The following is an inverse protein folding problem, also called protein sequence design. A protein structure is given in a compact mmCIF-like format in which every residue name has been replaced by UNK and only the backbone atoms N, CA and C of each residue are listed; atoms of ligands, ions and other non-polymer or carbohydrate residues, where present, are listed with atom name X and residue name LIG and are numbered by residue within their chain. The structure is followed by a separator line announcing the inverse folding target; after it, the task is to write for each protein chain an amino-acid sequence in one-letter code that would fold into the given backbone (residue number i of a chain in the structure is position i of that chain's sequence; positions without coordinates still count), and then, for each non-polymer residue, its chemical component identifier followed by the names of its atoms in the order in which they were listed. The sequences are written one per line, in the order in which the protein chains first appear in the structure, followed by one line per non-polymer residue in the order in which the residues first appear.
data_IF_590093896114
#
_entry.id   IF_590093896114
#
_cell.length_a   1.000
_cell.length_b   1.000
_cell.length_c   1.000
_cell.angle_alpha   90.00
_cell.angle_beta   90.00
_cell.angle_gamma   90.00
#
_symmetry.space_group_name_H-M   'P 1'
#
loop_
_entity.id
_entity.type
_entity.pdbx_description
1 polymer ?
#
# COMPACT_ATOMS: atom_id res chain seq x y z
N UNK A 1 -36.46 -26.64 35.14
CA UNK A 1 -35.91 -25.66 34.41
C UNK A 1 -34.99 -25.58 33.88
N UNK A 2 -34.29 -25.92 32.65
CA UNK A 2 -32.99 -25.95 32.27
C UNK A 2 -32.30 -24.70 31.48
N UNK A 3 -31.87 -23.75 31.80
CA UNK A 3 -31.64 -23.37 30.91
C UNK A 3 -30.36 -23.89 29.88
N UNK A 4 -30.32 -23.66 28.81
CA UNK A 4 -29.31 -24.07 27.85
C UNK A 4 -28.85 -22.56 27.56
N UNK A 5 -27.67 -22.47 27.79
CA UNK A 5 -26.40 -21.55 27.32
C UNK A 5 -26.25 -21.97 25.84
N UNK A 6 -26.93 -21.21 24.66
CA UNK A 6 -26.21 -21.27 23.12
C UNK A 6 -24.45 -20.50 23.92
N UNK A 7 -24.10 -21.92 23.04
CA UNK A 7 -22.74 -20.88 23.13
C UNK A 7 -22.77 -20.59 21.03
N UNK A 8 -22.22 -19.51 21.04
CA UNK A 8 -22.24 -19.13 19.79
C UNK A 8 -20.59 -18.47 19.76
N UNK A 9 -20.14 -20.18 18.60
CA UNK A 9 -19.02 -20.17 18.32
C UNK A 9 -19.09 -18.85 16.64
N UNK A 10 -18.10 -18.44 17.24
CA UNK A 10 -17.69 -17.00 16.64
C UNK A 10 -16.54 -17.95 15.43
N UNK A 11 -16.74 -18.13 15.05
CA UNK A 11 -16.54 -18.85 13.93
C UNK A 11 -15.32 -17.61 12.95
N UNK A 12 -14.10 -17.49 13.44
CA UNK A 12 -13.37 -16.29 12.80
C UNK A 12 -12.71 -16.60 11.22
N UNK A 13 -13.08 -16.61 10.33
CA UNK A 13 -13.23 -17.34 8.97
C UNK A 13 -11.65 -16.51 8.94
N UNK A 14 -10.97 -17.28 9.31
CA UNK A 14 -9.77 -16.71 8.36
C UNK A 14 -9.18 -17.34 6.75
N UNK A 15 -9.40 -16.48 5.89
CA UNK A 15 -9.50 -16.32 5.05
C UNK A 15 -8.20 -17.12 4.49
N UNK A 16 -8.26 -18.36 3.77
CA UNK A 16 -7.31 -18.58 2.60
C UNK A 16 -6.97 -17.64 1.49
N UNK A 17 -5.93 -17.55 1.47
CA UNK A 17 -5.17 -16.83 0.60
C UNK A 17 -5.31 -17.58 -1.03
N UNK A 18 -5.45 -16.75 -2.14
CA UNK A 18 -6.01 -17.31 -3.32
C UNK A 18 -4.28 -17.55 -3.71
N UNK A 19 -4.30 -19.10 -4.61
CA UNK A 19 -3.13 -19.16 -4.96
C UNK A 19 -1.93 -18.31 -5.56
N UNK A 20 -0.53 -18.36 -5.30
CA UNK A 20 0.05 -17.09 -5.83
C UNK A 20 0.20 -15.98 -4.87
N UNK A 21 -0.60 -15.94 -4.17
CA UNK A 21 -0.24 -14.58 -2.96
C UNK A 21 0.00 -15.39 -1.27
N UNK A 22 0.95 -14.26 -0.86
CA UNK A 22 1.64 -14.93 0.38
C UNK A 22 1.00 -13.39 1.50
N UNK A 23 1.89 -13.66 2.49
CA UNK A 23 2.04 -12.77 3.26
C UNK A 23 3.63 -12.43 3.30
N UNK A 24 3.51 -10.95 3.40
CA UNK A 24 5.33 -10.28 2.89
C UNK A 24 5.88 -11.30 4.23
N UNK A 25 5.32 -10.69 5.62
CA UNK A 25 6.38 -11.56 6.79
C UNK A 25 6.53 -12.57 6.69
N UNK A 26 6.30 -13.55 5.66
CA UNK A 26 6.71 -15.39 5.70
C UNK A 26 7.61 -14.95 4.57
N UNK A 27 7.96 -13.84 4.00
CA UNK A 27 9.00 -14.55 3.18
C UNK A 27 10.36 -12.84 3.69
N UNK A 28 9.70 -12.00 3.99
CA UNK A 28 10.99 -10.69 4.25
C UNK A 28 10.12 -10.46 5.35
N UNK A 29 10.32 -11.12 6.73
CA UNK A 29 10.17 -10.75 7.94
C UNK A 29 11.02 -9.17 8.59
N UNK A 30 11.45 -9.19 8.07
CA UNK A 30 13.14 -7.86 8.35
C UNK A 30 11.85 -6.25 7.47
N UNK A 31 10.85 -6.67 6.35
CA UNK A 31 10.42 -5.07 5.89
C UNK A 31 9.61 -5.03 7.33
N UNK A 32 9.33 -3.75 7.64
CA UNK A 32 8.29 -2.95 8.40
C UNK A 32 6.53 -2.73 7.89
N UNK A 33 5.92 -3.48 8.21
CA UNK A 33 4.86 -3.28 7.75
C UNK A 33 3.90 -2.01 8.75
N UNK A 34 3.15 -1.02 7.62
CA UNK A 34 2.96 0.32 8.66
C UNK A 34 1.62 0.61 7.19
N UNK A 35 0.67 -0.72 7.54
CA UNK A 35 -0.34 -0.84 6.47
C UNK A 35 -1.98 0.32 6.76
N UNK A 36 -1.52 1.50 6.04
CA UNK A 36 -1.81 2.83 6.44
C UNK A 36 -3.47 2.53 6.38
N UNK A 37 -3.92 2.05 5.42
CA UNK A 37 -5.41 1.88 5.23
C UNK A 37 -6.05 0.97 6.05
N UNK A 38 -5.49 0.09 7.14
CA UNK A 38 -5.83 -0.60 7.90
C UNK A 38 -6.28 0.14 9.31
N UNK A 39 -5.78 1.34 9.33
CA UNK A 39 -5.49 2.31 10.47
C UNK A 39 -6.65 3.53 10.04
N UNK A 40 -6.59 4.39 10.59
CA UNK A 40 -7.22 5.79 10.51
C UNK A 40 -6.20 7.04 9.74
N UNK A 41 -4.83 6.79 10.14
CA UNK A 41 -3.32 7.53 9.64
C UNK A 41 -3.45 7.23 7.62
N UNK A 42 -4.70 7.72 7.69
CA UNK A 42 -4.71 7.92 5.55
C UNK A 42 -5.74 9.06 5.09
N UNK A 43 -5.46 8.80 4.23
CA UNK A 43 -6.27 10.89 3.06
C UNK A 43 -7.53 10.18 4.08
N UNK A 44 -8.45 9.11 3.67
CA UNK A 44 -10.13 8.95 4.00
C UNK A 44 -9.89 9.29 5.74
N UNK A 45 -9.43 9.65 6.87
CA UNK A 45 -9.34 10.02 7.76
C UNK A 45 -9.88 8.15 8.65
N UNK A 46 -10.10 7.27 7.79
CA UNK A 46 -10.61 6.08 8.68
C UNK A 46 -10.14 4.57 8.28
N UNK A 47 -10.63 3.50 8.74
CA UNK A 47 -9.59 2.58 8.48
C UNK A 47 -10.91 2.15 7.12
N UNK A 48 -10.24 1.22 5.88
CA UNK A 48 -11.03 1.52 4.48
C UNK A 48 -11.04 -0.19 4.60
N UNK A 49 -12.59 -0.08 4.17
CA UNK A 49 -13.24 -1.24 3.84
C UNK A 49 -12.29 -2.25 3.21
N UNK A 50 -12.43 -3.71 3.48
CA UNK A 50 -11.59 -4.55 3.29
C UNK A 50 -10.15 -5.09 3.43
N UNK A 51 -9.65 -3.75 4.62
CA UNK A 51 -8.58 -4.16 5.69
C UNK A 51 -9.41 -4.23 6.76
N UNK A 52 -8.70 -5.61 6.76
CA UNK A 52 -9.64 -6.38 8.13
C UNK A 52 -8.35 -6.28 9.00
N UNK A 53 -7.04 -6.27 8.58
CA UNK A 53 -6.06 -6.75 9.73
C UNK A 53 -4.89 -5.64 8.68
N UNK A 54 -4.01 -5.05 9.54
CA UNK A 54 -2.85 -4.22 9.04
C UNK A 54 -1.42 -5.16 8.39
N UNK A 55 -1.89 -5.87 7.19
CA UNK A 55 -0.65 -7.24 6.70
C UNK A 55 -0.65 -6.81 5.19
N UNK A 56 0.62 -6.34 5.50
CA UNK A 56 1.14 -6.98 3.45
C UNK A 56 0.97 -8.45 2.66
N UNK A 57 0.10 -8.22 2.37
CA UNK A 57 -0.14 -9.62 0.88
C UNK A 57 0.04 -8.86 -0.27
N UNK A 58 0.96 -9.94 -1.01
CA UNK A 58 1.43 -9.80 -2.62
C UNK A 58 1.14 -11.04 -2.91
N UNK A 59 2.04 -11.03 -4.50
CA UNK A 59 2.51 -12.20 -5.14
C UNK A 59 3.35 -13.03 -4.64
N UNK A 60 3.88 -14.14 -4.56
CA UNK A 60 4.94 -14.61 -4.29
C UNK A 60 6.07 -14.06 -4.98
N UNK A 61 5.72 -13.68 -6.53
CA UNK A 61 6.46 -13.45 -7.23
C UNK A 61 6.92 -11.57 -6.64
N UNK A 62 5.96 -10.90 -6.34
CA UNK A 62 6.45 -9.55 -5.92
C UNK A 62 7.43 -9.66 -4.68
N UNK A 63 6.62 -10.73 -3.57
CA UNK A 63 7.77 -10.74 -2.40
C UNK A 63 8.47 -11.38 -2.65
N UNK A 64 9.10 -12.10 -3.24
CA UNK A 64 10.58 -12.50 -3.60
C UNK A 64 11.14 -11.54 -4.17
N UNK A 65 10.49 -10.47 -5.37
CA UNK A 65 11.31 -9.04 -6.05
C UNK A 65 11.79 -8.27 -4.40
N UNK A 66 10.87 -8.14 -3.59
CA UNK A 66 11.01 -7.23 -2.77
C UNK A 66 12.33 -7.77 -1.77
N UNK A 67 12.00 -8.94 -1.65
CA UNK A 67 13.77 -9.46 -0.99
C UNK A 67 14.91 -9.26 -1.17
N UNK A 68 14.83 -9.07 -2.78
CA UNK A 68 16.39 -8.93 -3.52
C UNK A 68 16.59 -6.87 -3.27
N UNK A 69 15.12 -6.31 -2.82
CA UNK A 69 15.25 -4.90 -2.55
C UNK A 69 16.06 -4.58 -1.32
N UNK A 70 15.28 -5.47 -0.44
CA UNK A 70 15.57 -5.53 0.89
C UNK A 70 17.19 -5.54 1.51
N UNK A 71 17.74 -6.98 0.58
CA UNK A 71 19.06 -7.28 0.81
C UNK A 71 19.89 -6.16 0.25
N UNK A 72 19.68 -5.72 -0.78
CA UNK A 72 20.73 -4.75 -0.98
C UNK A 72 20.45 -3.16 -0.34
N UNK A 73 19.79 -2.91 0.59
CA UNK A 73 19.69 -2.03 1.73
C UNK A 73 19.90 -2.45 2.64
N UNK A 74 19.87 -3.83 3.11
CA UNK A 74 20.62 -4.53 4.78
C UNK A 74 22.14 -4.56 4.75
N UNK A 75 22.65 -4.58 3.60
CA UNK A 75 23.85 -4.04 3.58
C UNK A 75 24.37 -2.77 3.80
N UNK A 76 23.59 -2.17 3.97
CA UNK A 76 24.25 -0.52 4.02
C UNK A 76 23.02 -0.03 5.07
N UNK A 77 22.90 -1.02 6.17
CA UNK A 77 22.09 -0.97 7.41
C UNK A 77 21.19 0.45 7.25
N UNK A 78 20.43 -0.20 5.80
CA UNK A 78 18.84 0.10 5.84
C UNK A 78 18.01 -0.68 5.60
N UNK A 79 16.41 -0.22 5.56
CA UNK A 79 15.34 -1.53 5.64
C UNK A 79 14.51 -0.69 5.32
N UNK A 80 13.38 -1.63 4.29
CA UNK A 80 12.02 -1.09 3.67
C UNK A 80 11.34 -0.96 4.76
N UNK A 81 10.11 0.51 4.65
CA UNK A 81 8.96 0.09 5.05
C UNK A 81 7.96 0.19 4.25
N UNK A 82 6.81 -0.84 4.07
CA UNK A 82 5.81 -0.58 3.28
C UNK A 82 3.97 0.22 3.69
N UNK A 83 3.56 0.64 3.14
CA UNK A 83 2.50 1.19 3.63
C UNK A 83 1.36 1.06 3.16
N UNK A 84 1.13 0.31 1.52
CA UNK A 84 0.16 -0.75 1.22
C UNK A 84 0.79 -1.53 0.05
N UNK A 85 -0.16 -2.80 -0.02
CA UNK A 85 0.39 -3.92 -0.91
C UNK A 85 -0.72 -4.29 -1.53
N UNK A 86 -0.93 -5.70 -1.51
CA UNK A 86 -2.27 -5.88 -2.44
C UNK A 86 -3.48 -5.21 -1.92
N UNK A 87 -4.26 -4.31 -2.76
CA UNK A 87 -5.17 -3.41 -2.03
C UNK A 87 -6.87 -4.18 -2.41
N UNK A 88 -8.20 -4.74 -1.98
CA UNK A 88 -8.81 -5.28 -2.90
C UNK A 88 -9.84 -4.42 -3.53
N UNK A 89 -10.26 -4.64 -4.31
CA UNK A 89 -11.26 -3.84 -4.95
C UNK A 89 -12.18 -2.80 -4.59
N UNK A 90 -13.11 -3.73 -3.39
CA UNK A 90 -13.32 -2.94 -2.15
C UNK A 90 -13.11 -1.70 -1.73
N UNK A 91 -12.26 -1.53 -1.48
CA UNK A 91 -11.32 -0.65 -1.18
C UNK A 91 -10.92 0.58 -2.06
N UNK A 92 -10.55 0.24 -3.02
CA UNK A 92 -10.62 1.13 -4.37
C UNK A 92 -11.90 2.00 -4.68
N UNK A 93 -12.96 0.55 -4.50
CA UNK A 93 -14.62 1.22 -4.81
C UNK A 93 -14.99 2.27 -3.32
N UNK A 94 -14.26 2.37 -2.35
CA UNK A 94 -14.40 3.46 -0.92
C UNK A 94 -13.79 4.79 -1.64
N UNK A 95 -12.57 4.39 -1.93
CA UNK A 95 -12.11 5.52 -2.40
C UNK A 95 -12.66 6.67 -3.22
N UNK A 96 -13.52 6.10 -3.89
CA UNK A 96 -14.03 6.61 -4.97
C UNK A 96 -15.63 7.08 -4.58
N UNK A 97 -15.97 6.29 -3.78
CA UNK A 97 -16.91 6.87 -2.76
C UNK A 97 -16.72 8.04 -1.75
N UNK A 98 -15.68 8.12 -1.80
CA UNK A 98 -15.04 8.98 -0.49
C UNK A 98 -14.65 10.19 -1.23
N UNK A 99 -13.98 10.25 -2.24
CA UNK A 99 -13.95 11.60 -3.10
C UNK A 99 -15.13 11.80 -3.76
N UNK A 100 -16.16 11.61 -3.35
CA UNK A 100 -17.49 11.93 -3.96
C UNK A 100 -18.24 12.86 -2.63
N UNK A 101 -17.62 12.59 -1.47
CA UNK A 101 -18.24 13.20 -0.24
C UNK A 101 -17.48 14.49 -0.35
N UNK A 102 -18.30 15.24 0.71
CA UNK A 102 -17.55 16.75 1.15
C UNK A 102 -16.05 16.39 2.13
N UNK A 103 -15.28 17.70 1.63
CA UNK A 103 -14.08 17.33 2.26
C UNK A 103 -13.70 17.67 3.44
N UNK A 104 -12.75 17.15 4.23
CA UNK A 104 -12.84 17.15 5.65
C UNK A 104 -11.50 17.88 5.73
N UNK A 105 -11.25 19.09 6.63
CA UNK A 105 -10.40 19.79 6.45
C UNK A 105 -9.10 19.22 6.80
N UNK A 106 -9.33 18.69 7.42
CA UNK A 106 -7.82 17.92 8.20
C UNK A 106 -6.91 16.92 7.16
N UNK A 107 -8.13 16.43 6.51
CA UNK A 107 -6.92 15.35 5.31
C UNK A 107 -6.88 16.34 4.09
N UNK A 108 -7.53 17.53 3.81
CA UNK A 108 -7.50 18.27 3.08
C UNK A 108 -6.23 18.98 3.27
N UNK A 109 -5.58 19.28 4.63
CA UNK A 109 -4.16 20.35 5.06
C UNK A 109 -3.10 19.19 4.83
N UNK A 110 -3.66 17.87 4.92
CA UNK A 110 -1.93 16.76 5.49
C UNK A 110 -2.14 16.02 4.49
N UNK A 111 -2.69 16.14 3.17
CA UNK A 111 -2.80 14.86 2.04
C UNK A 111 -3.14 15.47 0.74
N UNK A 112 -3.94 16.66 0.81
CA UNK A 112 -3.91 17.23 -0.72
C UNK A 112 -4.81 19.21 -0.73
N UNK A 113 -3.41 19.74 0.15
CA UNK A 113 -3.49 20.98 0.35
C UNK A 113 -4.11 21.71 -1.01
N UNK A 114 -3.15 21.55 -1.78
CA UNK A 114 -3.49 22.50 -2.81
C UNK A 114 -4.73 21.85 -4.57
N UNK A 115 -4.72 20.79 -4.19
CA UNK A 115 -5.71 19.95 -5.19
C UNK A 115 -7.16 20.01 -4.64
N UNK A 116 -8.33 20.17 -5.44
CA UNK A 116 -9.66 19.95 -4.74
C UNK A 116 -9.87 18.69 -4.58
N UNK A 117 -10.62 18.04 -3.51
CA UNK A 117 -11.07 17.01 -3.92
C UNK A 117 -12.04 16.12 -4.78
N UNK A 118 -12.51 16.90 -5.71
CA UNK A 118 -13.58 16.37 -7.00
C UNK A 118 -12.71 16.62 -8.07
N UNK A 119 -11.45 17.28 -7.89
CA UNK A 119 -10.46 17.10 -9.28
C UNK A 119 -9.69 15.76 -8.98
N UNK A 120 -9.51 15.20 -7.45
CA UNK A 120 -8.51 13.84 -7.27
C UNK A 120 -8.83 13.07 -8.34
N UNK A 121 -9.99 12.44 -8.75
CA UNK A 121 -10.20 11.55 -9.93
C UNK A 121 -9.77 11.95 -10.77
N UNK A 122 -9.90 13.01 -11.39
CA UNK A 122 -9.44 13.65 -13.12
C UNK A 122 -8.08 13.97 -13.41
N UNK A 123 -7.32 13.89 -12.10
CA UNK A 123 -5.49 14.18 -11.72
C UNK A 123 -4.69 12.79 -11.53
N UNK A 124 -5.76 11.80 -11.69
CA UNK A 124 -5.63 10.47 -11.62
C UNK A 124 -5.00 9.59 -10.20
N UNK A 125 -5.22 10.64 -9.11
CA UNK A 125 -4.24 10.39 -8.08
C UNK A 125 -5.79 9.12 -7.11
N UNK A 126 -6.96 9.51 -7.42
CA UNK A 126 -8.26 8.26 -7.42
C UNK A 126 -8.79 7.72 -8.65
N UNK A 127 -8.82 6.53 -8.66
CA UNK A 127 -8.84 6.01 -9.73
C UNK A 127 -10.41 4.48 -9.52
N UNK A 128 -10.30 4.32 -10.49
CA UNK A 128 -11.89 3.04 -10.44
C UNK A 128 -11.35 1.63 -10.65
N UNK A 129 -10.10 1.53 -10.88
CA UNK A 129 -9.27 0.57 -10.97
C UNK A 129 -7.95 0.63 -10.47
N UNK A 130 -6.90 -0.06 -10.12
CA UNK A 130 -5.56 -0.17 -8.88
C UNK A 130 -4.61 -1.22 -9.59
N UNK A 131 -3.39 -0.93 -9.90
CA UNK A 131 -2.30 -1.75 -9.90
C UNK A 131 -2.61 -2.64 -8.69
N UNK A 132 -2.70 -2.20 -7.34
CA UNK A 132 -2.13 -2.79 -6.40
C UNK A 132 -3.55 -4.23 -6.15
N UNK A 133 -4.83 -4.32 -6.73
CA UNK A 133 -5.85 -5.00 -7.04
C UNK A 133 -5.19 -6.29 -7.77
N UNK A 134 -4.57 -6.36 -8.52
CA UNK A 134 -3.47 -7.42 -8.62
C UNK A 134 -2.45 -8.23 -8.12
N UNK A 135 -2.38 -7.28 -6.58
CA UNK A 135 -1.07 -7.93 -6.07
C UNK A 135 0.28 -8.31 -6.22
N UNK A 136 0.74 -6.98 -7.40
CA UNK A 136 2.26 -7.21 -7.35
C UNK A 136 2.35 -5.41 -7.77
N UNK A 137 1.48 -4.42 -6.82
CA UNK A 137 1.83 -3.29 -7.19
C UNK A 137 2.26 -3.26 -5.51
N UNK A 138 3.33 -2.11 -5.20
CA UNK A 138 3.21 -1.97 -3.27
C UNK A 138 3.60 -0.33 -3.30
N UNK A 139 3.26 0.43 -2.72
CA UNK A 139 3.81 1.54 -1.71
C UNK A 139 4.49 1.64 -1.03
N UNK A 140 5.92 2.26 -0.91
CA UNK A 140 6.81 1.85 0.40
C UNK A 140 7.73 2.70 0.30
N UNK A 141 8.39 2.97 1.70
CA UNK A 141 9.66 3.76 1.61
C UNK A 141 10.68 2.85 2.27
N UNK A 142 12.11 4.19 2.14
CA UNK A 142 13.21 3.40 2.86
C UNK A 142 13.14 3.77 4.02
N UNK A 143 13.00 3.06 4.95
CA UNK A 143 13.17 3.18 6.66
C UNK A 143 13.71 4.40 7.26
N UNK A 144 13.05 5.61 7.99
CA UNK A 144 13.89 6.87 8.64
C UNK A 144 14.16 7.29 7.29
N UNK A 145 14.14 7.52 5.82
CA UNK A 145 14.85 8.52 4.90
C UNK A 145 13.70 9.47 4.47
N UNK A 146 14.06 10.71 4.73
CA UNK A 146 12.84 11.99 4.07
C UNK A 146 13.37 11.99 3.05
N UNK A 147 11.90 12.01 2.62
CA UNK A 147 11.56 11.52 0.91
C UNK A 147 10.91 13.02 0.06
N UNK A 148 11.05 14.40 1.23
CA UNK A 148 10.06 15.66 0.94
C UNK A 148 8.58 15.48 0.80
N UNK A 149 8.19 14.71 0.53
CA UNK A 149 6.23 14.59 1.19
C UNK A 149 6.15 13.44 1.81
N UNK A 150 5.00 13.35 2.73
CA UNK A 150 4.36 12.46 3.08
C UNK A 150 4.20 11.32 1.89
N UNK A 151 3.98 10.31 2.43
CA UNK A 151 2.99 9.16 2.10
C UNK A 151 1.64 9.28 0.94
N UNK A 152 0.98 9.48 0.35
CA UNK A 152 -0.22 9.91 -0.15
C UNK A 152 -0.17 11.43 -0.11
N UNK A 153 0.51 11.92 -0.67
CA UNK A 153 0.27 13.82 -0.38
C UNK A 153 -0.29 13.95 -1.65
N UNK A 154 -0.98 14.37 -2.52
CA UNK A 154 -1.91 14.44 -4.02
C UNK A 154 -1.26 15.99 -4.07
N UNK A 155 -0.04 15.83 -4.63
CA UNK A 155 0.62 16.65 -5.27
C UNK A 155 1.33 17.01 -6.15
N UNK A 156 2.03 17.65 -7.04
CA UNK A 156 3.11 17.60 -7.82
C UNK A 156 4.77 17.19 -7.37
N UNK A 157 4.64 17.75 -5.95
CA UNK A 157 6.04 17.66 -5.10
C UNK A 157 6.08 16.07 -4.98
N UNK A 158 4.76 15.10 -4.82
CA UNK A 158 5.09 14.13 -4.38
C UNK A 158 5.98 12.97 -5.77
N UNK A 159 5.58 13.79 -7.26
CA UNK A 159 6.39 13.20 -8.53
C UNK A 159 8.00 12.65 -8.32
N UNK A 160 8.26 11.60 -8.64
CA UNK A 160 9.51 11.09 -8.69
C UNK A 160 10.71 12.31 -8.49
N UNK A 161 10.38 13.21 -10.34
CA UNK A 161 10.97 14.18 -10.58
C UNK A 161 11.18 15.66 -9.67
N UNK A 162 9.98 15.83 -8.99
CA UNK A 162 9.78 17.15 -8.38
C UNK A 162 11.22 17.64 -7.68
N UNK A 163 10.51 19.30 -7.60
CA UNK A 163 11.62 19.79 -7.11
C UNK A 163 12.23 19.59 -5.35
N UNK A 164 12.06 18.53 -4.76
CA UNK A 164 11.95 18.72 -3.17
C UNK A 164 13.77 18.91 -3.04
N UNK A 165 13.84 19.18 -1.66
CA UNK A 165 15.32 19.38 -1.29
C UNK A 165 16.27 18.38 -1.51
N UNK A 166 17.49 18.51 -1.81
CA UNK A 166 18.84 17.87 -2.50
C UNK A 166 18.61 16.55 -1.66
N UNK A 167 18.50 16.16 -0.18
CA UNK A 167 18.82 15.18 0.41
C UNK A 167 17.25 13.92 -0.07
N UNK A 168 16.03 14.66 -0.12
CA UNK A 168 15.05 13.89 -0.49
C UNK A 168 15.14 13.27 -1.89
N UNK A 169 15.49 14.08 -2.59
CA UNK A 169 16.02 13.52 -4.11
C UNK A 169 17.12 12.84 -4.05
N UNK A 170 17.98 12.45 -3.27
CA UNK A 170 19.01 11.69 -3.50
C UNK A 170 17.93 9.94 -3.14
N UNK A 171 17.25 10.40 -1.74
CA UNK A 171 16.14 9.02 -1.06
C UNK A 171 15.39 8.69 -2.34
N UNK A 172 14.75 9.44 -2.69
CA UNK A 172 13.98 9.31 -3.90
C UNK A 172 14.64 8.62 -4.83
N UNK A 173 15.90 8.72 -5.48
CA UNK A 173 16.79 8.30 -6.46
C UNK A 173 17.34 6.79 -5.66
N UNK A 174 17.56 6.74 -4.27
CA UNK A 174 18.20 5.43 -4.31
C UNK A 174 17.36 4.67 -4.13
N UNK A 175 15.88 4.98 -3.59
CA UNK A 175 14.66 3.65 -3.49
C UNK A 175 14.30 3.05 -5.14
N UNK A 176 14.24 4.44 -5.93
CA UNK A 176 13.79 3.73 -7.27
C UNK A 176 15.11 3.08 -7.89
N UNK A 177 16.08 3.61 -7.68
CA UNK A 177 16.79 2.27 -8.40
C UNK A 177 17.50 1.06 -7.75
N UNK A 178 16.82 0.85 -6.45
CA UNK A 178 17.09 -0.23 -6.06
C UNK A 178 15.12 -1.12 -5.96
N UNK A 179 14.52 -1.00 -6.13
CA UNK A 179 13.18 -1.06 -6.89
C UNK A 179 13.35 -1.31 -8.09
N UNK A 180 13.94 -0.71 -8.70
CA UNK A 180 13.94 -1.32 -10.46
C UNK A 180 15.34 -2.77 -10.64
N UNK A 181 16.29 -2.47 -9.82
CA UNK A 181 16.66 -3.04 -9.89
C UNK A 181 16.56 -4.84 -9.49
N UNK A 182 15.29 -4.98 -8.71
CA UNK A 182 14.43 -5.42 -8.21
C UNK A 182 13.31 -6.03 -9.12
N UNK A 183 13.52 -5.60 -10.13
CA UNK A 183 12.18 -5.65 -11.60
C UNK A 183 11.02 -5.04 -10.65
N UNK A 184 11.20 -3.86 -10.51
CA UNK A 184 9.71 -3.41 -10.41
C UNK A 184 9.78 -1.76 -11.37
N UNK A 185 8.89 -1.53 -11.48
CA UNK A 185 9.04 0.17 -12.37
C UNK A 185 8.32 1.10 -11.60
N UNK A 186 8.79 2.32 -11.26
CA UNK A 186 7.98 3.54 -10.51
C UNK A 186 6.99 4.01 -11.39
N UNK A 187 6.13 4.58 -10.73
CA UNK A 187 4.60 5.42 -11.18
C UNK A 187 5.21 6.90 -11.17
N UNK A 188 5.39 7.73 -11.85
CA UNK A 188 5.86 9.39 -12.35
C UNK A 188 5.22 9.89 -11.31
N UNK A 189 4.12 9.91 -11.37
CA UNK A 189 3.29 11.04 -10.45
C UNK A 189 3.33 10.53 -8.40
N UNK A 190 3.85 9.34 -8.22
CA UNK A 190 3.96 8.69 -6.67
C UNK A 190 5.43 8.06 -6.36
N UNK A 191 5.95 9.39 -5.57
CA UNK A 191 7.40 8.52 -5.05
C UNK A 191 7.44 7.32 -4.55
N UNK A 192 6.22 6.51 -3.92
CA UNK A 192 6.53 5.35 -3.25
C UNK A 192 6.12 4.17 -3.77
N UNK A 193 4.96 4.29 -5.44
CA UNK A 193 4.54 4.02 -5.43
C UNK A 193 5.54 2.88 -6.79
N UNK A 194 5.45 1.42 -6.99
CA UNK A 194 6.28 0.36 -7.43
C UNK A 194 5.48 -0.27 -8.33
N UNK A 195 5.33 -1.15 -9.43
CA UNK A 195 4.45 -2.20 -9.50
C UNK A 195 5.88 -2.86 -10.35
N UNK A 196 5.49 -4.36 -9.93
CA UNK A 196 6.38 -5.55 -10.67
C UNK A 196 6.49 -5.37 -11.90
N UNK A 197 7.13 -5.20 -13.17
CA UNK A 197 6.99 -5.29 -14.28
C UNK A 197 6.44 -6.76 -15.05
N UNK A 198 7.18 -8.05 -14.56
CA UNK A 198 6.67 -9.57 -14.87
C UNK A 198 5.29 -9.75 -13.74
N UNK A 199 4.57 -8.96 -13.58
CA UNK A 199 3.22 -9.83 -12.84
C UNK A 199 2.19 -11.08 -13.39
N UNK A 200 2.46 -11.78 -12.35
CA UNK A 200 1.86 -12.82 -12.34
C UNK A 200 0.35 -12.88 -12.95
N UNK A 201 -0.23 -11.67 -12.58
CA UNK A 201 -1.57 -11.47 -12.86
C UNK A 201 -2.36 -10.07 -13.61
N UNK A 202 -1.46 -9.36 -14.74
CA UNK A 202 -1.70 -8.28 -15.15
C UNK A 202 -2.90 -7.86 -15.54
N UNK A 203 -4.01 -8.80 -15.67
CA UNK A 203 -5.28 -8.36 -16.45
C UNK A 203 -6.94 -8.81 -15.22
N UNK A 204 -6.08 -9.05 -14.14
CA UNK A 204 -6.93 -9.34 -12.99
C UNK A 204 -6.60 -8.69 -12.04
N UNK A 205 -7.73 -8.39 -11.70
CA UNK A 205 -7.98 -7.46 -10.20
C UNK A 205 -9.29 -8.40 -9.02
N UNK A 206 -8.49 -8.51 -8.11
CA UNK A 206 -9.04 -9.09 -7.00
C UNK A 206 -9.89 -8.51 -6.17
N UNK A 207 -10.62 -9.50 -5.08
CA UNK A 207 -11.26 -8.47 -4.10
C UNK A 207 -11.67 -9.68 -2.89
N UNK A 208 -10.53 -9.89 -2.28
CA UNK A 208 -10.44 -10.53 -1.00
C UNK A 208 -10.42 -9.86 -0.22
N UNK A 209 -10.90 -10.11 1.48
CA UNK A 209 -10.28 -9.25 1.89
C UNK A 209 -8.48 -8.93 3.03
N UNK A 210 -8.22 -7.99 3.41
CA UNK A 210 -6.58 -8.04 4.03
C UNK A 210 -6.89 -8.66 5.13
N UNK A 211 -6.73 -9.77 6.03
CA UNK A 211 -7.29 -10.51 7.11
C UNK A 211 -5.71 -10.75 7.51
N UNK A 212 -5.31 -10.70 8.88
CA UNK A 212 -4.76 -10.83 9.58
C UNK A 212 -3.94 -13.07 9.17
N UNK A 213 -2.91 -12.94 9.34
CA UNK A 213 -2.23 -14.49 9.24
C UNK A 213 -2.64 -15.50 10.09
N UNK A 214 -2.76 -16.50 9.69
CA UNK A 214 -2.90 -17.78 11.03
C UNK A 214 -1.75 -17.56 11.85
N UNK A 215 -1.86 -17.45 13.34
CA UNK A 215 -0.86 -18.21 13.81
C UNK A 215 -1.01 -19.85 13.88
N UNK A 216 -0.27 -20.55 13.68
CA UNK A 216 -0.28 -22.10 14.10
C UNK A 216 0.14 -22.51 15.47
#
# INVERSE_FOLDING_TARGET
MLLRAAFLALSSLFAILPSGFVYLANVVPQIREDIRYAGTHNFTGARVPGYDAPACILTLRAAHALEQAERRLLAHYLTLRVYDCYRPQEAVDAFVRWSKRAGDPQSKAEYYPNVHKDQLFAEGYIAAKSAHSRGSTVDLTIDGLEMGTPFDYFDALAHVDAPVPTQARANRMLLSEVMERAGFKPYPEEWWHFSLIEEPFPDRYFNFPVTAQRTQ
#
